data_IF_650695669643
#
_entry.id   IF_650695669643
#
_cell.length_a   1.000
_cell.length_b   1.000
_cell.length_c   1.000
_cell.angle_alpha   90.00
_cell.angle_beta   90.00
_cell.angle_gamma   90.00
#
_symmetry.space_group_name_H-M   'P 1'
#
loop_
_entity.id
_entity.type
_entity.pdbx_description
1 polymer ?
#
# COMPACT_ATOMS: atom_id res chain seq x y z
N UNK A 1 55.94 -25.60 -4.81
CA UNK A 1 55.05 -25.15 -5.55
C UNK A 1 53.85 -24.19 -4.99
N UNK A 2 54.58 -22.87 -4.61
CA UNK A 2 53.81 -22.14 -3.71
C UNK A 2 52.48 -21.31 -4.24
N UNK A 3 51.16 -22.00 -3.99
CA UNK A 3 50.24 -21.22 -4.46
C UNK A 3 49.93 -20.07 -4.44
N UNK A 4 49.96 -19.07 -5.40
CA UNK A 4 50.11 -17.75 -5.77
C UNK A 4 48.64 -17.43 -5.43
N UNK A 5 48.36 -16.70 -4.45
CA UNK A 5 47.20 -16.44 -3.74
C UNK A 5 46.66 -15.44 -4.91
N UNK A 6 45.61 -15.46 -5.60
CA UNK A 6 44.93 -14.63 -6.37
C UNK A 6 44.28 -13.10 -5.44
N UNK A 7 44.79 -12.22 -5.92
CA UNK A 7 44.03 -10.98 -4.74
C UNK A 7 42.73 -11.32 -4.81
N UNK A 8 42.39 -11.17 -3.36
CA UNK A 8 40.95 -10.67 -3.33
C UNK A 8 40.46 -9.77 -3.83
N UNK A 9 39.17 -10.24 -4.80
CA UNK A 9 38.02 -8.93 -4.97
C UNK A 9 38.09 -7.89 -3.75
N UNK A 10 38.78 -6.78 -4.35
CA UNK A 10 38.55 -5.58 -3.16
C UNK A 10 36.80 -5.18 -3.41
N UNK A 11 36.33 -5.60 -2.51
CA UNK A 11 34.33 -5.37 -1.98
C UNK A 11 34.32 -3.98 -2.01
N UNK A 12 33.58 -3.65 -3.30
CA UNK A 12 33.50 -2.17 -3.98
C UNK A 12 31.81 -2.20 -4.07
N UNK A 13 31.21 -2.09 -3.44
CA UNK A 13 29.92 -2.13 -3.95
C UNK A 13 29.75 -0.40 -4.17
N UNK A 14 28.91 -0.14 -5.41
CA UNK A 14 28.56 0.94 -5.60
C UNK A 14 28.22 1.81 -4.56
N UNK A 15 27.19 1.42 -3.28
CA UNK A 15 25.76 2.04 -2.70
C UNK A 15 27.11 1.99 -1.20
N UNK A 16 28.16 2.14 -1.07
CA UNK A 16 29.11 2.41 -0.16
C UNK A 16 30.51 3.14 -0.69
N UNK A 17 30.94 4.30 0.53
CA UNK A 17 32.45 4.74 0.14
C UNK A 17 32.92 4.03 1.43
N UNK A 18 34.35 3.86 1.15
CA UNK A 18 35.61 3.59 1.98
C UNK A 18 36.18 4.52 2.16
N UNK A 19 36.53 4.93 3.12
CA UNK A 19 37.52 5.44 4.00
C UNK A 19 38.75 4.98 4.38
N UNK A 20 39.82 4.60 3.65
CA UNK A 20 41.10 3.75 4.25
C UNK A 20 41.83 4.86 5.20
N UNK A 21 42.02 6.08 5.34
CA UNK A 21 42.70 7.00 5.96
C UNK A 21 43.04 7.63 7.49
N UNK A 22 41.78 7.07 8.27
CA UNK A 22 41.90 6.99 9.53
C UNK A 22 42.79 6.25 10.16
N UNK A 23 43.93 7.39 10.21
CA UNK A 23 45.49 7.11 10.50
C UNK A 23 45.09 7.29 12.64
N UNK A 24 44.32 6.43 13.23
CA UNK A 24 44.29 6.10 14.29
C UNK A 24 45.40 5.44 15.14
N UNK A 25 46.57 5.68 14.71
CA UNK A 25 47.63 5.55 15.73
C UNK A 25 48.63 4.05 15.36
N UNK A 26 47.49 2.86 15.55
CA UNK A 26 48.25 1.83 15.48
C UNK A 26 47.19 0.74 14.65
N UNK A 27 45.77 1.10 14.44
CA UNK A 27 44.92 0.08 13.83
C UNK A 27 44.66 0.80 12.34
N UNK A 28 44.49 0.01 11.08
CA UNK A 28 43.84 0.21 10.10
C UNK A 28 42.44 -0.02 10.17
N UNK A 29 41.59 1.30 10.40
CA UNK A 29 40.61 0.97 10.49
C UNK A 29 39.58 1.54 9.22
N UNK A 30 39.26 0.43 8.17
CA UNK A 30 38.37 1.17 7.38
C UNK A 30 36.67 1.32 7.65
N UNK A 31 36.93 3.12 7.51
CA UNK A 31 35.30 3.67 7.52
C UNK A 31 34.72 3.42 6.61
N UNK A 32 33.08 2.95 6.60
CA UNK A 32 32.39 2.43 5.92
C UNK A 32 31.04 3.39 5.71
N UNK A 33 30.82 4.23 5.02
CA UNK A 33 29.18 5.40 4.71
C UNK A 33 28.90 4.66 3.78
N UNK A 34 27.31 4.50 4.27
CA UNK A 34 26.19 4.19 3.42
C UNK A 34 25.91 5.37 2.48
N UNK A 35 25.63 5.30 1.05
CA UNK A 35 25.27 6.44 0.17
C UNK A 35 23.40 6.53 0.64
N UNK A 36 22.76 5.51 1.26
CA UNK A 36 21.44 5.72 1.34
C UNK A 36 21.02 6.30 2.46
N UNK A 37 21.50 5.64 3.43
CA UNK A 37 20.99 5.80 5.27
C UNK A 37 22.29 6.55 6.11
N UNK A 38 23.09 6.56 5.39
CA UNK A 38 24.32 7.75 5.62
C UNK A 38 24.77 6.93 7.33
N UNK A 39 24.85 5.88 7.25
CA UNK A 39 25.08 4.91 8.16
C UNK A 39 26.58 4.61 8.50
N UNK A 40 27.10 5.25 9.27
CA UNK A 40 28.71 4.88 9.60
C UNK A 40 29.24 3.06 10.09
N UNK A 41 29.63 2.67 9.09
CA UNK A 41 30.34 1.57 9.64
C UNK A 41 31.88 1.47 9.82
N UNK A 42 32.27 0.62 10.70
CA UNK A 42 33.58 0.32 11.28
C UNK A 42 34.27 -0.77 10.82
N UNK A 43 33.50 -1.84 10.09
CA UNK A 43 34.53 -2.83 9.82
C UNK A 43 33.76 -3.67 8.15
N UNK A 44 34.44 -4.14 7.66
CA UNK A 44 34.35 -4.73 6.12
C UNK A 44 33.05 -5.29 6.36
N UNK A 45 32.94 -6.64 7.71
CA UNK A 45 31.80 -7.33 7.83
C UNK A 45 30.47 -6.48 7.70
N UNK A 46 30.33 -5.52 8.51
CA UNK A 46 29.33 -4.57 8.89
C UNK A 46 29.01 -4.40 7.23
N UNK A 47 29.50 -3.40 6.82
CA UNK A 47 29.32 -3.36 5.63
C UNK A 47 28.72 -4.01 4.42
N UNK A 48 28.93 -5.13 4.38
CA UNK A 48 28.67 -6.23 3.87
C UNK A 48 27.41 -6.75 3.71
N UNK A 49 27.32 -6.89 5.57
CA UNK A 49 25.45 -7.36 6.11
C UNK A 49 24.65 -5.88 5.68
N UNK A 50 25.29 -4.64 6.20
CA UNK A 50 24.58 -3.57 5.83
C UNK A 50 24.11 -3.29 4.45
N UNK A 51 24.85 -3.86 3.15
CA UNK A 51 24.66 -3.61 1.78
C UNK A 51 23.78 -4.18 1.70
N UNK A 52 23.63 -5.60 2.40
CA UNK A 52 22.92 -6.80 1.64
C UNK A 52 21.06 -6.41 2.02
N UNK A 53 20.87 -5.56 3.37
CA UNK A 53 19.52 -5.75 3.94
C UNK A 53 19.71 -3.75 4.07
N UNK A 54 20.06 -2.87 3.28
CA UNK A 54 20.34 -1.37 3.45
C UNK A 54 19.21 -0.79 2.92
N UNK A 55 17.63 -0.57 3.48
CA UNK A 55 16.61 0.28 2.83
C UNK A 55 17.18 1.79 3.06
N UNK A 56 16.75 2.54 2.02
CA UNK A 56 17.36 3.51 1.69
C UNK A 56 16.14 4.43 2.76
N UNK A 57 16.75 5.61 3.17
CA UNK A 57 16.10 6.29 4.06
C UNK A 57 15.09 7.04 3.37
N UNK A 58 13.88 6.81 4.11
CA UNK A 58 12.89 7.39 3.83
C UNK A 58 13.28 8.90 3.30
N UNK A 59 12.58 9.24 2.39
CA UNK A 59 12.91 10.85 1.49
C UNK A 59 11.59 11.15 1.75
N UNK A 60 11.74 12.81 1.83
CA UNK A 60 10.24 13.23 1.75
C UNK A 60 9.43 12.98 0.72
N UNK A 61 10.23 12.83 -0.74
CA UNK A 61 9.52 12.34 -1.88
C UNK A 61 9.10 11.35 -1.47
N UNK A 62 9.36 9.86 -1.13
CA UNK A 62 9.10 8.37 -0.87
C UNK A 62 7.59 8.79 0.00
N UNK A 63 7.98 9.34 0.96
CA UNK A 63 7.36 9.81 2.07
C UNK A 63 5.63 9.89 1.23
N UNK A 64 5.75 11.18 1.08
CA UNK A 64 5.04 11.91 -0.63
C UNK A 64 4.01 10.77 -1.19
N UNK A 65 5.07 10.11 -1.80
CA UNK A 65 4.27 9.22 -2.54
C UNK A 65 3.65 8.01 -1.85
N UNK A 66 4.48 7.49 -0.57
CA UNK A 66 3.40 6.58 0.49
C UNK A 66 2.19 7.11 0.83
N UNK A 67 1.98 8.41 0.84
CA UNK A 67 0.70 8.85 1.42
C UNK A 67 -0.36 9.01 -0.14
N UNK A 68 0.18 9.39 -0.90
CA UNK A 68 -0.66 9.57 -1.81
C UNK A 68 -1.21 8.32 -2.11
N UNK A 69 -0.38 7.24 -2.39
CA UNK A 69 -0.83 5.81 -2.56
C UNK A 69 -1.97 5.55 -1.83
N UNK A 70 -1.72 5.47 -0.05
CA UNK A 70 -2.38 5.73 0.71
C UNK A 70 -3.82 6.13 0.61
N UNK A 71 -3.77 7.44 0.37
CA UNK A 71 -4.84 8.11 0.17
C UNK A 71 -5.80 7.67 -1.06
N UNK A 72 -5.35 7.36 -2.26
CA UNK A 72 -5.94 6.51 -3.49
C UNK A 72 -6.69 4.97 -3.18
N UNK A 73 -5.37 4.29 -1.74
CA UNK A 73 -6.57 3.14 -1.56
C UNK A 73 -7.85 3.43 -0.49
N UNK A 74 -7.80 4.83 0.16
CA UNK A 74 -9.06 4.94 0.93
C UNK A 74 -10.03 5.69 0.05
N UNK A 75 -9.94 6.42 -0.85
CA UNK A 75 -10.48 6.19 -1.97
C UNK A 75 -11.57 5.72 -3.06
N UNK A 76 -10.45 4.93 -3.09
CA UNK A 76 -11.50 3.08 -4.15
C UNK A 76 -11.84 2.09 -2.77
N UNK A 77 -11.39 2.19 -1.46
CA UNK A 77 -12.63 1.68 -0.82
C UNK A 77 -13.66 2.13 -0.43
N UNK A 78 -14.01 3.29 -0.41
CA UNK A 78 -15.29 4.36 -0.25
C UNK A 78 -16.08 4.30 -1.65
N UNK A 79 -15.52 4.09 -2.75
CA UNK A 79 -15.95 3.76 -3.70
C UNK A 79 -17.03 3.20 -3.98
N UNK A 80 -16.10 1.54 -3.53
CA UNK A 80 -16.93 0.42 -3.33
C UNK A 80 -17.71 -0.06 -2.42
N UNK A 81 -17.53 0.66 -1.13
CA UNK A 81 -19.06 1.05 -0.06
C UNK A 81 -20.39 1.52 -0.56
N UNK A 82 -19.79 2.97 -1.25
CA UNK A 82 -21.04 3.53 -2.10
C UNK A 82 -21.29 2.49 -3.20
N UNK A 83 -21.03 1.97 -3.67
CA UNK A 83 -21.44 1.18 -5.19
C UNK A 83 -22.40 -0.34 -4.43
N UNK A 84 -21.79 -0.36 -3.02
CA UNK A 84 -22.64 -1.74 -2.42
C UNK A 84 -23.95 -0.99 -2.07
N UNK A 85 -23.68 -0.07 -1.22
CA UNK A 85 -24.85 0.87 -0.74
C UNK A 85 -26.19 1.09 -1.72
N UNK A 86 -25.60 1.26 -3.22
CA UNK A 86 -26.02 1.41 -4.13
C UNK A 86 -27.27 0.21 -4.46
N UNK A 87 -26.42 -0.84 -4.71
CA UNK A 87 -26.79 -2.38 -4.90
C UNK A 87 -28.27 -2.64 -3.71
N UNK A 88 -27.55 -2.54 -2.40
CA UNK A 88 -28.81 -2.43 -1.59
C UNK A 88 -30.36 -2.18 -2.10
N UNK A 89 -29.69 -0.50 -1.78
CA UNK A 89 -30.96 0.45 -2.70
C UNK A 89 -31.93 -0.08 -3.23
N UNK A 90 -31.43 -0.29 -4.61
CA UNK A 90 -31.85 -1.22 -5.36
C UNK A 90 -32.82 -2.17 -5.65
N UNK A 91 -31.81 -3.23 -4.86
CA UNK A 91 -32.98 -4.20 -4.25
C UNK A 91 -34.10 -4.37 -3.74
N UNK A 92 -33.75 -3.79 -2.46
CA UNK A 92 -34.75 -3.32 -1.59
C UNK A 92 -36.29 -2.34 -2.18
N UNK A 93 -35.98 -1.52 -2.98
CA UNK A 93 -36.96 -0.60 -3.79
C UNK A 93 -37.41 -1.94 -4.95
N UNK A 94 -36.87 -2.43 -5.48
CA UNK A 94 -37.58 -3.58 -6.28
C UNK A 94 -38.72 -4.57 -5.32
N UNK A 95 -38.30 -4.90 -4.51
CA UNK A 95 -38.63 -6.04 -3.32
C UNK A 95 -40.05 -5.37 -2.71
N UNK A 96 -40.14 -3.51 -2.23
CA UNK A 96 -41.15 -3.31 -1.87
C UNK A 96 -42.11 -2.82 -3.05
N UNK A 97 -41.43 -2.56 -4.43
CA UNK A 97 -42.44 -3.04 -5.58
C UNK A 97 -43.72 -4.04 -6.16
N UNK A 98 -42.45 -5.14 -5.92
CA UNK A 98 -43.24 -6.27 -5.63
C UNK A 98 -44.02 -6.42 -5.29
N UNK A 99 -43.96 -6.24 -3.80
CA UNK A 99 -45.18 -6.14 -2.47
C UNK A 99 -46.40 -5.37 -2.76
N UNK A 100 -46.38 -4.00 -3.52
CA UNK A 100 -47.20 -3.22 -3.45
C UNK A 100 -47.95 -3.73 -4.77
N UNK A 101 -47.53 -4.25 -5.66
CA UNK A 101 -48.35 -4.47 -7.03
C UNK A 101 -48.80 -6.47 -6.74
N UNK A 102 -48.44 -6.84 -5.54
CA UNK A 102 -49.34 -7.92 -5.33
C UNK A 102 -50.33 -7.98 -4.17
N UNK A 103 -50.38 -6.65 -3.72
CA UNK A 103 -51.35 -6.00 -2.64
C UNK A 103 -52.51 -5.22 -3.53
N UNK A 104 -52.15 -4.77 -4.85
CA UNK A 104 -52.84 -4.53 -5.68
C UNK A 104 -53.95 -5.22 -6.22
N UNK A 105 -53.19 -6.02 -7.00
CA UNK A 105 -53.78 -7.23 -7.41
C UNK A 105 -54.76 -7.87 -6.57
N UNK A 106 -55.00 -8.13 -5.25
CA UNK A 106 -55.18 -8.80 -4.47
C UNK A 106 -56.51 -8.23 -3.73
N UNK A 107 -56.31 -6.55 -3.95
CA UNK A 107 -57.36 -5.86 -3.04
C UNK A 107 -58.87 -6.35 -4.37
N UNK A 108 -60.12 -6.40 -3.42
CA UNK A 108 -61.18 -7.11 -3.85
C UNK A 108 -61.39 -5.89 -4.98
N UNK A 109 -61.69 -5.70 -5.91
CA UNK A 109 -62.97 -4.65 -6.61
C UNK A 109 -64.10 -4.34 -5.94
N UNK A 110 -64.13 -2.74 -5.18
CA UNK A 110 -64.95 -2.27 -4.80
C UNK A 110 -65.87 -2.02 -5.31
N UNK A 111 -66.61 -2.10 -6.14
CA UNK A 111 -68.02 -1.83 -6.80
C UNK A 111 -68.55 -0.57 -6.31
N UNK A 112 -68.18 0.75 -6.42
CA UNK A 112 -68.98 1.73 -5.71
C UNK A 112 -69.62 2.57 -7.06
N UNK A 113 -70.96 2.00 -8.03
CA UNK A 113 -70.78 2.14 -8.84
C UNK A 113 -72.25 3.71 -8.33
N UNK A 114 -71.63 4.85 -8.60
CA UNK A 114 -72.67 5.89 -8.13
C UNK A 114 -74.11 6.45 -8.49
N UNK A 115 -75.00 5.24 -9.11
CA UNK A 115 -76.19 6.01 -10.25
C UNK A 115 -76.73 4.71 -9.87
N UNK A 116 -76.73 3.80 -8.49
CA UNK A 116 -77.99 2.86 -8.05
C UNK A 116 -78.65 3.90 -7.06
N UNK A 117 -79.78 4.48 -7.66
CA UNK A 117 -80.54 5.30 -6.77
C UNK A 117 -81.98 5.24 -7.43
N UNK A 118 -82.95 4.57 -6.09
CA UNK A 118 -84.11 4.29 -6.50
C UNK A 118 -84.94 5.34 -6.50
N UNK A 119 -86.27 5.02 -7.32
CA UNK A 119 -87.36 5.32 -7.50
C UNK A 119 -88.30 4.93 -8.96
#
# INVERSE_FOLDING_TARGET
MEKVQKPKKIFNPQTMVRYDEVVAKNDKKSIWVCKFCLTVLLSPVSAVTHHAFCKPAPTKRSTRIQNIRAAETIKKAEEIQAAAKIQVAKKTRVTKRVQLTKKIKMAPYRDTAPWATSK
#
